data_IF_413445910776
#
_entry.id   IF_413445910776
#
_cell.length_a   1.000
_cell.length_b   1.000
_cell.length_c   1.000
_cell.angle_alpha   90.00
_cell.angle_beta   90.00
_cell.angle_gamma   90.00
#
_symmetry.space_group_name_H-M   'P 1'
#
loop_
_entity.id
_entity.type
_entity.pdbx_description
1 polymer ?
#
# COMPACT_ATOMS: atom_id res chain seq x y z
N UNK A 1 24.47 21.71 -11.38
CA UNK A 1 24.96 21.50 -12.13
C UNK A 1 25.39 21.67 -13.56
N UNK A 2 25.32 22.96 -14.01
CA UNK A 2 25.23 23.73 -15.26
C UNK A 2 26.46 25.18 -15.43
N UNK A 3 25.81 25.68 -14.11
CA UNK A 3 27.12 26.93 -14.14
C UNK A 3 28.73 27.21 -13.68
N UNK A 4 29.32 25.91 -13.59
CA UNK A 4 30.31 26.01 -13.44
C UNK A 4 31.21 25.20 -14.27
N UNK A 5 30.55 24.69 -15.30
CA UNK A 5 30.80 24.48 -16.99
C UNK A 5 30.78 25.46 -17.55
N UNK A 6 30.38 26.55 -17.65
CA UNK A 6 29.99 27.47 -18.35
C UNK A 6 31.61 28.50 -17.98
N UNK A 7 32.10 28.75 -17.03
CA UNK A 7 33.11 29.48 -16.25
C UNK A 7 34.19 28.69 -17.37
N UNK A 8 34.75 27.57 -16.78
CA UNK A 8 35.74 26.84 -16.98
C UNK A 8 36.04 27.06 -18.57
N UNK A 9 34.23 26.84 -19.46
CA UNK A 9 34.95 26.86 -20.92
C UNK A 9 35.36 28.40 -21.17
N UNK A 10 34.75 29.62 -20.26
CA UNK A 10 34.97 31.22 -20.83
C UNK A 10 36.78 31.54 -20.55
N UNK A 11 37.05 29.96 -19.69
CA UNK A 11 38.85 30.44 -19.34
C UNK A 11 40.15 29.99 -20.18
N UNK A 12 39.71 28.60 -20.68
CA UNK A 12 40.49 27.89 -22.20
C UNK A 12 40.11 28.04 -23.32
N UNK A 13 39.02 29.29 -23.90
CA UNK A 13 38.87 29.84 -24.75
C UNK A 13 39.16 31.10 -24.95
N UNK A 14 40.03 31.77 -23.81
CA UNK A 14 40.66 33.48 -24.00
C UNK A 14 42.45 32.58 -24.24
N UNK A 15 42.71 31.52 -24.19
CA UNK A 15 44.24 31.25 -24.73
C UNK A 15 44.44 30.62 -26.20
N UNK A 16 43.32 30.84 -26.84
CA UNK A 16 43.56 30.24 -28.52
C UNK A 16 43.98 31.18 -29.44
N UNK A 17 43.49 32.56 -28.85
CA UNK A 17 43.05 33.69 -29.86
C UNK A 17 44.07 34.49 -30.24
N UNK A 18 45.21 34.45 -30.81
CA UNK A 18 46.20 35.30 -31.50
C UNK A 18 47.24 34.07 -32.36
N UNK A 19 46.26 33.55 -33.52
CA UNK A 19 46.74 33.13 -34.41
C UNK A 19 47.15 34.54 -35.49
N UNK A 20 48.09 35.06 -35.85
CA UNK A 20 47.70 36.08 -37.16
C UNK A 20 47.48 35.85 -38.22
N UNK A 21 46.92 36.44 -38.78
CA UNK A 21 47.08 36.53 -41.02
C UNK A 21 48.02 37.02 -41.48
N UNK A 22 48.55 36.00 -42.34
CA UNK A 22 48.98 36.96 -43.41
C UNK A 22 47.92 37.16 -44.53
N UNK A 23 48.71 38.45 -45.13
CA UNK A 23 48.00 38.99 -46.54
C UNK A 23 49.18 38.89 -47.08
N UNK A 24 49.24 38.82 -48.23
CA UNK A 24 50.05 38.30 -49.41
C UNK A 24 49.00 39.47 -50.54
N UNK A 25 50.13 40.15 -51.70
CA UNK A 25 49.92 40.88 -52.91
C UNK A 25 48.77 41.71 -53.22
N UNK A 26 49.67 42.68 -53.91
CA UNK A 26 50.36 42.62 -55.07
C UNK A 26 50.01 44.74 -55.52
N UNK A 27 51.29 44.92 -55.49
CA UNK A 27 51.50 46.33 -56.78
C UNK A 27 52.47 47.51 -55.72
N UNK A 28 53.21 47.31 -55.88
CA UNK A 28 54.58 48.29 -56.30
C UNK A 28 54.64 49.90 -55.57
N UNK A 29 55.07 50.09 -54.45
CA UNK A 29 55.69 51.19 -54.10
C UNK A 29 56.85 51.08 -53.20
N UNK A 30 58.25 51.53 -53.16
CA UNK A 30 59.11 51.23 -52.48
C UNK A 30 58.94 51.94 -50.91
N UNK A 31 58.42 50.99 -49.57
CA UNK A 31 58.96 51.47 -48.53
C UNK A 31 60.12 50.43 -47.81
N UNK A 32 61.34 50.26 -47.47
CA UNK A 32 62.01 49.79 -47.18
C UNK A 32 62.14 49.82 -45.00
N UNK A 33 61.30 48.46 -44.28
CA UNK A 33 61.90 48.24 -43.06
C UNK A 33 60.57 48.37 -42.46
N UNK A 34 60.43 46.87 -41.42
CA UNK A 34 60.37 46.18 -40.03
C UNK A 34 58.82 46.31 -39.91
N UNK A 35 58.54 44.87 -40.12
CA UNK A 35 57.48 44.54 -39.32
C UNK A 35 58.39 45.24 -37.65
N UNK A 36 58.06 46.21 -36.61
CA UNK A 36 58.53 46.10 -35.77
C UNK A 36 57.41 45.16 -35.12
N UNK A 37 57.99 44.24 -34.28
CA UNK A 37 57.89 43.47 -33.09
C UNK A 37 57.68 44.37 -32.24
N UNK A 38 56.60 45.19 -31.86
CA UNK A 38 56.58 46.11 -30.71
C UNK A 38 56.80 45.58 -29.47
N UNK A 39 58.24 45.21 -29.20
CA UNK A 39 58.96 44.83 -28.13
C UNK A 39 57.88 45.73 -26.65
N UNK A 40 57.23 45.04 -26.10
CA UNK A 40 56.64 45.24 -24.82
C UNK A 40 57.43 46.29 -23.43
N UNK A 41 57.04 47.44 -23.69
CA UNK A 41 57.80 48.62 -22.90
C UNK A 41 58.78 48.62 -21.79
N UNK A 42 59.01 48.52 -21.30
CA UNK A 42 59.94 48.11 -19.57
C UNK A 42 59.03 48.14 -18.71
N UNK A 43 58.29 49.71 -18.66
CA UNK A 43 57.16 49.43 -17.89
C UNK A 43 55.79 48.83 -17.52
N UNK A 44 55.46 48.62 -19.01
CA UNK A 44 54.31 47.74 -19.64
C UNK A 44 54.59 46.61 -18.96
N UNK A 45 55.90 45.64 -19.39
CA UNK A 45 56.74 44.45 -18.65
C UNK A 45 56.72 44.29 -17.01
N UNK A 46 56.82 45.51 -16.71
CA UNK A 46 57.00 45.22 -14.98
C UNK A 46 55.70 45.39 -14.81
N UNK A 47 54.19 46.37 -15.30
CA UNK A 47 52.58 46.21 -15.20
C UNK A 47 52.24 44.57 -15.17
N UNK A 48 52.84 43.97 -16.16
CA UNK A 48 52.38 42.65 -16.68
C UNK A 48 52.94 41.64 -15.22
N UNK A 49 54.37 41.78 -14.71
CA UNK A 49 54.46 40.86 -13.88
C UNK A 49 54.51 41.15 -12.61
N UNK A 50 54.01 42.17 -12.18
CA UNK A 50 53.13 42.71 -11.57
C UNK A 50 51.49 42.34 -10.89
N UNK A 51 51.04 42.41 -12.00
CA UNK A 51 49.55 41.45 -12.36
C UNK A 51 49.68 40.27 -12.22
N UNK A 52 50.54 39.49 -12.54
CA UNK A 52 51.28 37.89 -12.46
C UNK A 52 51.50 37.24 -10.98
N UNK A 53 52.00 38.38 -10.46
CA UNK A 53 52.17 38.29 -8.84
C UNK A 53 51.07 38.35 -8.00
N UNK A 54 50.58 39.38 -8.35
CA UNK A 54 48.89 39.50 -7.68
C UNK A 54 48.21 38.44 -7.89
N UNK A 55 47.79 37.70 -8.90
CA UNK A 55 46.80 36.97 -9.41
C UNK A 55 47.44 35.58 -8.58
N UNK A 56 48.85 35.58 -8.72
CA UNK A 56 49.34 34.09 -8.27
C UNK A 56 49.16 34.36 -6.56
N UNK A 57 49.15 35.44 -6.23
CA UNK A 57 48.84 35.22 -4.71
C UNK A 57 47.32 35.25 -4.08
N UNK A 58 46.29 35.46 -4.95
CA UNK A 58 45.25 35.70 -5.31
C UNK A 58 44.86 34.40 -5.36
N UNK A 59 45.03 33.83 -6.19
CA UNK A 59 44.80 32.05 -6.94
C UNK A 59 45.67 31.29 -5.78
N UNK A 60 46.76 31.48 -5.00
CA UNK A 60 47.17 30.57 -3.99
C UNK A 60 46.37 30.63 -2.47
N UNK A 61 46.32 31.94 -1.89
CA UNK A 61 44.77 32.04 -0.86
C UNK A 61 43.39 31.73 -1.27
N UNK A 62 43.29 31.67 -2.55
CA UNK A 62 41.92 30.65 -2.89
C UNK A 62 42.03 29.35 -2.64
N UNK A 63 43.37 28.79 -3.26
CA UNK A 63 43.64 27.28 -2.58
C UNK A 63 43.57 26.77 -1.53
N UNK A 64 44.48 27.75 -0.78
CA UNK A 64 44.10 27.21 0.90
C UNK A 64 43.07 27.97 1.27
N UNK A 65 42.07 28.38 1.01
CA UNK A 65 40.69 28.59 1.63
C UNK A 65 39.47 27.57 1.03
N UNK A 66 39.74 26.90 -0.10
CA UNK A 66 39.14 25.62 -0.31
C UNK A 66 39.74 24.77 0.36
N UNK A 67 41.19 24.36 0.41
CA UNK A 67 41.70 23.39 1.26
C UNK A 67 41.44 23.49 2.92
N UNK A 68 41.05 24.39 3.08
CA UNK A 68 40.27 24.81 4.67
C UNK A 68 39.09 23.97 4.76
N UNK A 69 38.13 24.34 3.79
CA UNK A 69 36.57 24.28 3.56
C UNK A 69 36.58 22.79 3.09
N UNK A 70 37.53 22.08 2.51
CA UNK A 70 37.65 20.64 2.09
C UNK A 70 37.63 19.82 3.55
N UNK A 71 38.93 20.38 4.02
CA UNK A 71 39.02 19.93 5.75
C UNK A 71 37.76 19.76 6.58
N UNK A 72 37.42 20.89 6.58
CA UNK A 72 36.17 21.04 7.42
C UNK A 72 35.04 20.41 7.19
N UNK A 73 34.90 20.37 5.55
CA UNK A 73 34.10 19.16 5.08
C UNK A 73 33.87 17.39 5.38
N UNK A 74 34.94 17.04 5.43
CA UNK A 74 35.66 15.92 5.71
C UNK A 74 35.79 15.49 6.89
N UNK A 75 35.76 16.81 7.73
CA UNK A 75 35.62 16.61 9.58
C UNK A 75 34.27 16.39 9.56
N UNK A 76 33.17 17.26 9.35
CA UNK A 76 32.04 17.68 9.19
C UNK A 76 31.19 16.52 8.74
N UNK A 77 31.47 15.51 7.82
CA UNK A 77 31.22 13.90 7.59
C UNK A 77 31.67 12.96 8.59
N UNK A 78 32.89 12.99 8.89
CA UNK A 78 33.45 12.21 9.81
C UNK A 78 32.67 11.76 11.11
N UNK A 79 32.10 13.36 11.95
CA UNK A 79 31.16 13.62 12.90
C UNK A 79 29.32 12.80 12.62
N UNK A 80 28.87 13.32 11.28
CA UNK A 80 27.88 12.90 10.91
C UNK A 80 27.91 11.32 10.92
N UNK A 81 28.13 10.61 10.29
CA UNK A 81 28.72 9.37 10.24
C UNK A 81 28.98 8.65 11.50
N UNK A 82 29.61 9.31 12.21
CA UNK A 82 29.71 8.82 13.69
C UNK A 82 28.35 8.73 14.48
N UNK A 83 27.83 9.70 14.49
CA UNK A 83 26.09 10.05 14.48
C UNK A 83 25.12 8.93 14.24
N UNK A 84 25.14 8.78 13.15
CA UNK A 84 24.39 7.65 12.31
C UNK A 84 24.57 6.82 12.92
N UNK A 85 25.89 6.14 12.80
CA UNK A 85 26.32 4.33 13.15
C UNK A 85 25.88 4.78 14.76
N UNK A 86 26.07 5.20 14.90
CA UNK A 86 25.46 5.19 16.54
C UNK A 86 23.96 5.05 16.75
N UNK A 87 23.40 6.23 15.99
CA UNK A 87 22.09 6.07 16.36
C UNK A 87 21.53 4.68 16.02
N UNK A 88 21.74 3.99 14.60
CA UNK A 88 21.29 3.07 14.07
C UNK A 88 21.74 1.91 15.05
N UNK A 89 23.05 1.86 15.73
CA UNK A 89 23.27 0.88 16.90
C UNK A 89 22.10 0.85 17.86
N UNK A 90 21.86 2.05 18.47
CA UNK A 90 20.85 1.92 19.07
C UNK A 90 19.70 1.52 18.70
N UNK A 91 19.29 2.33 17.72
CA UNK A 91 17.93 1.65 17.35
C UNK A 91 17.62 -0.03 16.90
N UNK A 92 18.47 -0.40 16.29
CA UNK A 92 18.61 -2.29 16.22
C UNK A 92 18.43 -2.95 17.59
N UNK A 93 19.80 -2.44 18.73
CA UNK A 93 19.76 -2.75 19.88
C UNK A 93 18.33 -2.57 20.53
N UNK A 94 17.23 -1.59 20.72
CA UNK A 94 15.85 -2.02 21.19
C UNK A 94 15.50 -2.64 20.64
N UNK A 95 15.19 -2.29 18.95
CA UNK A 95 13.76 -3.12 18.54
C UNK A 95 14.27 -4.01 17.91
N UNK A 96 15.73 -4.98 17.74
CA UNK A 96 16.02 -6.24 17.34
C UNK A 96 17.23 -6.32 16.52
N UNK A 97 17.43 -6.30 15.29
CA UNK A 97 17.93 -6.64 14.58
C UNK A 97 17.79 -5.68 13.34
N UNK A 98 18.42 -5.45 11.88
CA UNK A 98 18.39 -4.78 10.63
C UNK A 98 18.34 -5.96 10.24
N UNK A 99 18.82 -7.34 10.16
CA UNK A 99 18.57 -8.45 9.25
C UNK A 99 16.57 -8.48 9.70
N UNK A 100 16.27 -9.06 10.68
CA UNK A 100 15.36 -9.38 11.54
C UNK A 100 14.38 -8.09 11.21
N UNK A 101 14.73 -6.67 10.87
CA UNK A 101 14.29 -6.16 10.05
C UNK A 101 13.52 -5.73 9.07
N UNK A 102 14.92 -6.49 8.01
CA UNK A 102 14.13 -6.82 6.56
C UNK A 102 13.26 -7.38 6.79
N UNK A 103 13.47 -8.58 7.11
CA UNK A 103 12.84 -10.28 7.03
C UNK A 103 10.72 -9.08 7.41
N UNK A 104 10.86 -8.20 8.70
CA UNK A 104 9.62 -8.35 8.96
C UNK A 104 9.19 -7.20 7.64
N UNK A 105 9.67 -6.71 7.13
CA UNK A 105 9.42 -5.53 6.42
C UNK A 105 8.78 -5.92 5.05
N UNK A 106 9.22 -7.53 4.54
CA UNK A 106 8.90 -8.21 3.45
C UNK A 106 7.85 -8.40 3.77
N UNK A 107 7.46 -9.53 4.92
CA UNK A 107 6.22 -10.24 5.83
C UNK A 107 5.41 -9.29 5.18
N UNK A 108 5.63 -7.88 5.77
CA UNK A 108 4.50 -7.11 6.08
C UNK A 108 4.07 -6.60 4.47
N UNK A 109 5.05 -6.03 4.12
CA UNK A 109 4.15 -6.01 2.15
C UNK A 109 4.04 -6.72 1.80
N UNK A 110 3.92 -8.10 1.96
CA UNK A 110 3.06 -9.17 1.36
C UNK A 110 1.86 -9.43 2.09
N UNK A 111 1.54 -9.06 3.08
CA UNK A 111 0.95 -8.83 4.13
C UNK A 111 0.02 -7.89 3.49
N UNK A 112 0.00 -6.69 3.35
CA UNK A 112 -0.43 -5.72 2.88
C UNK A 112 -0.64 -5.75 1.63
N UNK A 113 -0.10 -6.55 0.75
CA UNK A 113 -0.56 -6.85 -0.67
C UNK A 113 -1.72 -8.15 -0.48
N UNK A 114 -2.43 -8.99 0.47
CA UNK A 114 -3.16 -9.57 0.29
C UNK A 114 -4.43 -9.15 1.04
N UNK A 115 -4.07 -8.50 2.03
CA UNK A 115 -5.14 -7.61 2.43
C UNK A 115 -5.63 -6.44 1.39
N UNK A 116 -5.17 -6.03 0.55
CA UNK A 116 -5.70 -5.19 -0.03
C UNK A 116 -6.05 -6.19 -0.98
N UNK A 117 -6.15 -7.11 -1.88
CA UNK A 117 -6.81 -8.28 -2.17
C UNK A 117 -7.63 -8.97 -2.07
N UNK A 118 -8.19 -8.68 -0.51
CA UNK A 118 -9.44 -9.37 0.33
C UNK A 118 -10.54 -9.09 -0.67
N UNK A 119 -11.12 -10.02 -0.91
CA UNK A 119 -12.45 -10.14 -1.55
C UNK A 119 -13.54 -10.87 -0.76
N UNK A 120 -13.53 -11.00 0.45
CA UNK A 120 -14.35 -11.17 1.44
C UNK A 120 -13.88 -12.36 2.60
N UNK A 121 -14.58 -13.02 3.52
CA UNK A 121 -14.60 -13.56 5.12
C UNK A 121 -13.74 -14.34 4.88
N UNK A 122 -13.76 -15.53 3.76
CA UNK A 122 -12.38 -16.64 3.70
C UNK A 122 -11.06 -15.90 3.71
N UNK A 123 -11.02 -15.10 2.54
CA UNK A 123 -9.43 -14.24 2.40
C UNK A 123 -8.89 -13.83 3.81
N UNK A 124 -9.82 -13.36 4.44
CA UNK A 124 -10.02 -12.82 6.05
C UNK A 124 -9.50 -13.82 6.77
N UNK A 125 -10.04 -14.57 7.05
CA UNK A 125 -9.98 -15.73 7.62
C UNK A 125 -8.57 -15.99 7.74
N UNK A 126 -7.72 -16.49 6.06
CA UNK A 126 -6.84 -17.03 5.43
C UNK A 126 -5.74 -15.92 6.01
N UNK A 127 -6.18 -14.90 6.11
CA UNK A 127 -5.15 -13.60 6.49
C UNK A 127 -4.84 -13.72 8.05
N UNK A 128 -5.75 -13.89 8.87
CA UNK A 128 -5.91 -13.94 10.22
C UNK A 128 -5.18 -14.89 10.30
N UNK A 129 -5.21 -16.20 10.01
CA UNK A 129 -4.94 -17.70 10.49
C UNK A 129 -3.11 -17.79 10.29
N UNK A 130 -2.81 -17.33 8.68
CA UNK A 130 -1.42 -17.13 7.85
C UNK A 130 -0.55 -16.25 8.20
N UNK A 131 -0.88 -14.87 8.50
CA UNK A 131 -0.07 -13.91 8.59
C UNK A 131 0.12 -13.28 9.60
N UNK A 132 -1.34 -12.53 9.86
CA UNK A 132 -1.50 -11.81 10.94
C UNK A 132 -0.64 -12.09 12.28
N UNK A 133 -0.44 -13.69 12.74
CA UNK A 133 0.73 -14.51 13.62
C UNK A 133 1.85 -14.18 13.88
N UNK A 134 2.24 -13.28 12.71
CA UNK A 134 4.00 -12.79 12.32
C UNK A 134 3.53 -11.44 12.67
N UNK A 135 2.72 -10.21 12.49
CA UNK A 135 2.87 -9.23 12.83
C UNK A 135 1.78 -8.90 13.81
N UNK A 136 2.37 -10.20 14.99
CA UNK A 136 1.56 -9.65 16.32
C UNK A 136 2.30 -8.41 16.81
N UNK A 137 1.35 -8.14 18.28
CA UNK A 137 1.60 -7.40 19.24
C UNK A 137 3.02 -7.99 20.46
N UNK A 138 3.64 -9.13 20.22
CA UNK A 138 4.66 -10.06 20.71
C UNK A 138 5.88 -9.77 20.41
N UNK A 139 6.81 -9.89 21.16
CA UNK A 139 8.09 -10.04 20.55
C UNK A 139 8.55 -8.88 20.04
N UNK A 140 9.60 -9.53 19.36
CA UNK A 140 10.84 -8.39 18.60
C UNK A 140 9.87 -8.14 17.09
N UNK A 141 8.87 -8.75 16.36
CA UNK A 141 7.97 -8.18 15.38
C UNK A 141 7.32 -7.49 16.01
N UNK A 142 6.74 -6.96 17.37
CA UNK A 142 5.66 -6.04 17.81
C UNK A 142 6.66 -4.77 17.93
N UNK A 143 7.90 -4.90 18.38
CA UNK A 143 8.73 -3.42 18.67
C UNK A 143 9.00 -2.72 17.03
N UNK A 144 9.08 -3.99 15.85
CA UNK A 144 8.76 -3.44 14.67
C UNK A 144 8.17 -2.62 13.97
N UNK A 145 6.79 -3.17 14.39
CA UNK A 145 5.16 -2.93 14.15
C UNK A 145 5.01 -1.43 14.68
N UNK A 146 5.89 -1.38 15.67
CA UNK A 146 5.69 0.28 16.04
C UNK A 146 6.41 1.00 15.62
N UNK A 147 7.39 0.82 14.95
CA UNK A 147 8.28 1.87 14.58
C UNK A 147 7.53 2.78 13.22
N UNK A 148 7.06 4.02 12.78
CA UNK A 148 7.03 5.33 12.06
C UNK A 148 6.19 4.45 10.99
N UNK A 149 7.05 3.97 10.34
CA UNK A 149 6.77 3.07 9.06
C UNK A 149 5.78 2.52 8.77
N UNK A 150 5.17 1.68 10.35
CA UNK A 150 4.49 0.51 9.86
C UNK A 150 3.06 0.82 10.58
N UNK A 151 3.70 1.51 11.64
CA UNK A 151 2.08 1.79 12.89
C UNK A 151 0.78 2.16 12.07
N UNK A 152 0.72 3.30 11.17
CA UNK A 152 -0.22 3.38 10.37
C UNK A 152 -0.44 2.77 9.51
N UNK A 153 -0.14 1.74 8.66
CA UNK A 153 -0.18 0.97 7.80
C UNK A 153 -0.90 -0.11 8.47
N UNK A 154 -0.40 -0.47 9.74
CA UNK A 154 -0.65 -1.57 10.15
C UNK A 154 -1.89 -1.48 10.71
N UNK A 155 -2.27 -0.16 11.28
CA UNK A 155 -4.26 -0.01 11.69
C UNK A 155 -4.75 0.00 10.20
N UNK A 156 -4.10 0.50 9.38
CA UNK A 156 -4.88 0.64 7.91
C UNK A 156 -5.56 -1.02 7.33
N UNK A 157 -4.61 -1.59 7.90
CA UNK A 157 -4.84 -2.73 7.34
C UNK A 157 -5.62 -3.73 8.04
N UNK A 158 -5.82 -3.74 9.42
CA UNK A 158 -6.35 -4.08 10.81
C UNK A 158 -7.72 -3.50 10.46
N UNK A 159 -8.61 -2.39 9.91
CA UNK A 159 -9.70 -1.88 9.12
C UNK A 159 -10.01 -2.69 8.22
N UNK A 160 -8.89 -2.56 7.47
CA UNK A 160 -9.40 -3.32 5.98
C UNK A 160 -9.87 -4.61 6.41
N UNK A 161 -8.97 -5.60 7.32
CA UNK A 161 -9.61 -6.84 7.66
C UNK A 161 -11.06 -6.89 7.77
N UNK A 162 -11.16 -6.27 8.70
CA UNK A 162 -12.58 -6.02 9.19
C UNK A 162 -13.49 -5.76 8.39
N UNK A 163 -13.20 -4.74 7.56
CA UNK A 163 -14.42 -4.19 6.47
C UNK A 163 -14.55 -5.89 5.26
N UNK A 164 -13.23 -6.56 5.42
CA UNK A 164 -13.44 -7.52 4.56
C UNK A 164 -14.15 -8.95 4.94
N UNK A 165 -13.97 -8.84 6.06
CA UNK A 165 -14.73 -9.72 6.73
C UNK A 165 -16.28 -9.69 6.46
N UNK A 166 -16.34 -8.31 6.53
CA UNK A 166 -18.28 -7.57 6.58
C UNK A 166 -18.74 -7.71 5.29
N UNK A 167 -17.27 -7.83 4.21
CA UNK A 167 -18.41 -7.97 2.56
C UNK A 167 -18.84 -9.19 2.46
N UNK A 168 -19.70 -9.39 2.68
CA UNK A 168 -20.74 -10.88 2.26
C UNK A 168 -21.09 -10.43 0.34
N UNK A 169 -20.21 -11.06 -0.32
CA UNK A 169 -20.23 -11.15 -1.24
C UNK A 169 -22.22 -11.81 -1.84
N UNK A 170 -23.11 -11.10 -1.82
CA UNK A 170 -24.35 -11.34 -2.14
C UNK A 170 -24.75 -11.93 -3.08
N UNK A 171 -24.84 -13.19 -3.67
CA UNK A 171 -25.88 -12.89 -4.88
C UNK A 171 -27.05 -12.92 -5.06
N UNK A 172 -27.62 -13.32 -6.14
CA UNK A 172 -29.50 -12.74 -6.24
C UNK A 172 -29.97 -13.70 -6.62
N UNK A 173 -31.04 -14.25 -6.35
CA UNK A 173 -32.15 -15.13 -6.40
C UNK A 173 -33.56 -15.13 -6.74
N UNK A 174 -34.08 -15.09 -8.06
CA UNK A 174 -35.58 -14.83 -7.89
C UNK A 174 -36.48 -15.68 -8.14
N UNK A 175 -37.06 -15.63 -6.79
CA UNK A 175 -38.45 -16.73 -6.68
C UNK A 175 -38.95 -17.50 -8.18
N UNK A 176 -39.38 -18.47 -8.08
CA UNK A 176 -40.01 -19.10 -8.83
C UNK A 176 -41.66 -19.71 -7.96
N UNK A 177 -42.37 -19.75 -8.78
CA UNK A 177 -43.85 -20.73 -8.28
C UNK A 177 -43.16 -22.13 -7.97
N UNK A 178 -43.60 -22.13 -6.48
CA UNK A 178 -43.46 -23.45 -6.07
C UNK A 178 -42.34 -23.47 -5.52
N UNK A 179 -41.02 -22.66 -5.50
CA UNK A 179 -39.75 -22.51 -4.93
C UNK A 179 -40.24 -22.53 -2.96
N UNK A 180 -39.33 -23.43 -2.05
CA UNK A 180 -38.89 -22.79 -0.78
C UNK A 180 -37.71 -22.94 -0.66
N UNK A 181 -37.32 -21.92 0.76
CA UNK A 181 -35.93 -21.38 1.08
C UNK A 181 -35.07 -23.13 1.17
N UNK A 182 -35.82 -23.81 1.16
CA UNK A 182 -34.97 -25.62 1.40
C UNK A 182 -34.38 -25.82 -0.16
N UNK A 183 -35.56 -25.75 -0.66
CA UNK A 183 -35.14 -26.29 -1.97
C UNK A 183 -34.46 -25.54 -3.18
N UNK A 184 -34.11 -23.95 -2.77
CA UNK A 184 -33.53 -22.64 -3.63
C UNK A 184 -31.96 -23.26 -2.59
N UNK A 185 -31.71 -23.56 -1.32
CA UNK A 185 -30.54 -23.17 -0.69
C UNK A 185 -29.64 -25.26 -0.99
N UNK A 186 -30.99 -25.90 -1.84
CA UNK A 186 -30.69 -27.21 -2.20
C UNK A 186 -29.73 -27.02 -3.07
N UNK A 187 -29.72 -26.15 -4.47
CA UNK A 187 -29.78 -26.15 -5.47
C UNK A 187 -27.77 -25.93 -5.55
N UNK A 188 -27.41 -26.35 -6.47
CA UNK A 188 -26.09 -26.68 -6.91
C UNK A 188 -25.19 -25.61 -6.93
N UNK A 189 -26.35 -24.51 -7.70
CA UNK A 189 -25.24 -23.34 -7.88
C UNK A 189 -25.66 -22.08 -6.97
N UNK A 190 -26.34 -22.31 -5.76
CA UNK A 190 -26.74 -21.54 -4.85
C UNK A 190 -25.84 -22.24 -3.29
N UNK A 191 -26.41 -23.55 -2.68
CA UNK A 191 -25.38 -23.95 -1.53
C UNK A 191 -24.75 -25.37 -1.96
N UNK A 192 -25.72 -26.66 -2.43
CA UNK A 192 -25.85 -27.96 -2.71
C UNK A 192 -26.45 -27.94 -1.59
N UNK A 193 -26.83 -27.16 -0.75
CA UNK A 193 -27.43 -28.30 0.96
C UNK A 193 -28.60 -27.42 1.38
N UNK A 194 -29.66 -28.00 1.25
CA UNK A 194 -30.90 -27.68 1.90
C UNK A 194 -30.95 -27.40 3.36
N UNK A 195 -30.33 -27.75 4.14
CA UNK A 195 -30.22 -27.51 5.41
C UNK A 195 -29.76 -25.66 5.76
N UNK A 196 -29.09 -25.53 4.94
CA UNK A 196 -28.22 -24.04 4.58
C UNK A 196 -29.46 -23.09 4.28
N UNK A 197 -30.56 -23.22 4.44
CA UNK A 197 -32.04 -22.41 4.37
C UNK A 197 -31.95 -21.62 4.87
N UNK A 198 -31.85 -21.63 6.73
CA UNK A 198 -31.90 -20.23 7.63
C UNK A 198 -30.95 -19.35 7.08
N UNK A 199 -29.81 -19.68 6.52
CA UNK A 199 -28.76 -18.12 6.18
C UNK A 199 -29.69 -17.06 5.10
N UNK A 200 -30.26 -18.14 4.02
CA UNK A 200 -31.08 -17.06 3.17
C UNK A 200 -32.05 -16.27 3.63
N UNK A 201 -32.78 -17.07 4.95
CA UNK A 201 -34.13 -16.37 5.19
C UNK A 201 -33.45 -15.29 6.55
N UNK A 202 -31.88 -15.44 7.16
CA UNK A 202 -31.77 -14.25 8.13
C UNK A 202 -31.14 -12.91 7.18
N UNK A 203 -31.10 -12.68 5.88
CA UNK A 203 -30.11 -12.27 5.08
C UNK A 203 -31.22 -10.85 4.76
N UNK A 204 -32.41 -11.71 4.43
CA UNK A 204 -33.47 -11.24 3.96
C UNK A 204 -34.81 -10.69 5.15
N UNK A 205 -34.29 -11.34 6.34
CA UNK A 205 -35.68 -10.91 7.12
C UNK A 205 -36.03 -9.49 7.28
N UNK A 206 -34.61 -8.64 6.91
CA UNK A 206 -34.47 -7.17 7.44
C UNK A 206 -35.22 -6.57 5.76
N UNK A 207 -34.82 -7.33 4.18
CA UNK A 207 -35.27 -6.74 3.26
C UNK A 207 -34.82 -7.98 2.22
N UNK A 208 -35.84 -8.35 1.49
CA UNK A 208 -35.38 -8.34 -0.03
C UNK A 208 -35.22 -7.18 -0.83
N UNK A 209 -34.10 -7.76 -1.52
CA UNK A 209 -33.55 -6.57 -2.77
C UNK A 209 -34.47 -6.09 -3.53
N UNK A 210 -35.51 -6.67 -4.25
CA UNK A 210 -37.07 -6.56 -5.00
C UNK A 210 -37.84 -7.24 -4.50
N UNK A 211 -38.74 -6.92 -4.77
CA UNK A 211 -40.10 -7.50 -4.37
C UNK A 211 -41.38 -6.89 -5.46
N UNK A 212 -42.40 -7.87 -5.87
CA UNK A 212 -43.29 -7.50 -6.65
C UNK A 212 -44.20 -6.05 -6.54
N UNK A 213 -45.22 -5.45 -7.28
CA UNK A 213 -45.93 -4.68 -6.12
C UNK A 213 -47.48 -5.54 -5.23
N UNK A 214 -47.51 -5.20 -4.20
CA UNK A 214 -48.34 -5.91 -2.91
C UNK A 214 -47.56 -7.01 -1.83
N UNK A 215 -46.25 -7.10 -2.82
CA UNK A 215 -45.51 -8.21 -1.95
C UNK A 215 -44.76 -7.93 -0.61
N UNK A 216 -44.94 -8.10 0.38
CA UNK A 216 -43.79 -7.66 1.81
C UNK A 216 -42.50 -7.49 1.08
N UNK A 217 -41.94 -6.48 1.58
CA UNK A 217 -40.38 -6.40 1.01
C UNK A 217 -39.22 -6.94 2.38
N UNK A 218 -39.97 -7.60 3.27
CA UNK A 218 -39.30 -8.16 4.64
C UNK A 218 -40.04 -9.50 4.85
N UNK A 219 -39.35 -10.51 5.23
CA UNK A 219 -39.32 -11.85 5.14
C UNK A 219 -39.62 -12.34 6.77
N UNK A 220 -40.55 -12.09 7.53
CA UNK A 220 -40.59 -11.95 9.07
C UNK A 220 -40.78 -13.80 9.20
N UNK A 221 -41.33 -14.46 8.40
CA UNK A 221 -41.75 -16.17 8.44
C UNK A 221 -41.25 -16.63 7.44
N UNK A 222 -40.14 -17.70 7.78
CA UNK A 222 -39.30 -18.42 6.87
C UNK A 222 -40.33 -19.28 5.50
N UNK A 223 -41.12 -19.58 6.05
CA UNK A 223 -42.04 -20.31 5.10
C UNK A 223 -42.89 -19.36 4.16
N UNK A 224 -42.64 -18.21 4.55
CA UNK A 224 -43.37 -17.22 3.27
C UNK A 224 -42.62 -16.66 2.35
N UNK A 225 -42.33 -17.08 1.36
CA UNK A 225 -41.89 -16.73 0.28
C UNK A 225 -42.63 -16.74 -1.08
N UNK A 226 -42.63 -15.73 -1.84
CA UNK A 226 -43.64 -15.18 -2.88
C UNK A 226 -42.72 -15.61 -4.13
N UNK A 227 -43.46 -16.10 -5.49
CA UNK A 227 -42.62 -15.79 -6.44
C UNK A 227 -42.82 -14.05 -7.40
N UNK A 228 -41.39 -13.82 -8.03
CA UNK A 228 -41.08 -12.73 -8.40
C UNK A 228 -39.85 -11.87 -7.18
N UNK A 229 -40.34 -12.36 -6.00
CA UNK A 229 -39.03 -11.85 -5.02
C UNK A 229 -37.87 -12.09 -5.34
N UNK A 230 -36.63 -11.12 -5.49
CA UNK A 230 -35.26 -11.60 -5.64
C UNK A 230 -34.77 -11.69 -3.88
N UNK A 231 -34.38 -12.41 -3.57
CA UNK A 231 -33.70 -12.94 -2.48
C UNK A 231 -32.18 -12.43 -2.37
N UNK A 232 -31.50 -12.12 -1.44
CA UNK A 232 -29.65 -11.79 -1.41
C UNK A 232 -29.64 -13.56 -0.88
N UNK A 233 -28.74 -13.54 -1.46
CA UNK A 233 -27.75 -15.21 -1.47
C UNK A 233 -26.51 -14.89 -0.58
N UNK A 234 -26.60 -14.87 0.51
CA UNK A 234 -25.08 -14.57 1.25
C UNK A 234 -24.19 -15.90 0.86
N UNK A 235 -22.93 -15.67 0.62
CA UNK A 235 -21.99 -16.77 0.24
C UNK A 235 -21.62 -17.11 1.63
N UNK A 236 -21.39 -18.17 2.34
CA UNK A 236 -20.99 -18.78 3.76
C UNK A 236 -19.53 -19.22 3.77
N UNK A 237 -19.18 -18.87 4.64
CA UNK A 237 -17.88 -19.27 5.10
C UNK A 237 -18.10 -20.83 6.01
N UNK A 238 -16.75 -21.51 6.28
CA UNK A 238 -17.50 -22.83 6.79
C UNK A 238 -18.09 -22.39 8.18
N UNK A 239 -17.70 -21.98 8.92
CA UNK A 239 -18.30 -21.50 9.96
C UNK A 239 -19.49 -21.17 10.30
N UNK A 240 -19.85 -20.20 8.81
CA UNK A 240 -21.64 -19.94 8.79
C UNK A 240 -22.12 -21.35 8.69
N UNK A 241 -21.72 -21.83 7.73
CA UNK A 241 -22.06 -23.20 7.17
C UNK A 241 -22.30 -23.97 8.69
N UNK A 242 -21.64 -24.27 9.20
CA UNK A 242 -21.76 -25.01 10.48
C UNK A 242 -23.40 -24.45 11.58
N UNK A 243 -23.05 -23.35 11.44
CA UNK A 243 -23.95 -22.18 12.80
C UNK A 243 -25.25 -22.55 11.98
N UNK A 244 -25.56 -22.46 10.47
CA UNK A 244 -27.02 -22.67 10.09
C UNK A 244 -27.47 -23.75 10.15
N UNK A 245 -26.52 -24.80 9.78
CA UNK A 245 -26.94 -26.79 10.06
C UNK A 245 -27.01 -26.14 11.57
N UNK A 246 -26.63 -25.95 12.68
CA UNK A 246 -27.07 -26.04 14.18
C UNK A 246 -29.01 -25.49 14.29
N UNK A 247 -28.89 -24.53 13.39
CA UNK A 247 -30.29 -23.69 13.02
C UNK A 247 -31.04 -24.31 13.02
N UNK A 248 -31.01 -24.87 11.75
CA UNK A 248 -31.67 -26.14 10.90
C UNK A 248 -32.14 -27.21 11.95
N UNK A 249 -31.14 -27.90 12.58
CA UNK A 249 -31.57 -28.88 13.80
C UNK A 249 -32.36 -28.35 14.73
N UNK A 250 -32.10 -27.38 14.94
CA UNK A 250 -32.96 -26.60 16.12
C UNK A 250 -34.70 -26.12 15.86
N UNK A 251 -34.74 -25.87 14.17
CA UNK A 251 -36.37 -25.87 13.74
C UNK A 251 -36.51 -27.29 13.31
N UNK A 252 -35.83 -28.02 13.24
CA UNK A 252 -36.54 -29.50 13.46
C UNK A 252 -37.03 -29.88 14.60
N UNK A 253 -36.29 -29.76 16.00
CA UNK A 253 -36.42 -29.99 17.00
C UNK A 253 -37.95 -29.36 17.43
N UNK A 254 -38.02 -28.29 17.40
CA UNK A 254 -39.32 -27.31 17.74
C UNK A 254 -39.98 -27.98 17.33
N UNK A 255 -40.27 -28.47 15.95
CA UNK A 255 -41.39 -28.64 15.36
C UNK A 255 -42.22 -29.72 15.48
N UNK A 256 -40.88 -30.61 15.72
CA UNK A 256 -41.46 -32.37 16.39
C UNK A 256 -42.23 -32.32 17.51
N UNK A 257 -41.61 -31.34 18.81
CA UNK A 257 -41.94 -31.28 19.49
C UNK A 257 -43.25 -30.82 19.89
N UNK A 258 -43.24 -29.73 18.50
CA UNK A 258 -44.78 -29.24 18.49
C UNK A 258 -45.88 -30.35 17.62
N UNK A 259 -45.71 -30.55 16.72
CA UNK A 259 -46.32 -32.03 16.69
C UNK A 259 -46.66 -33.07 17.58
N UNK A 260 -45.64 -33.38 18.22
CA UNK A 260 -45.99 -34.37 19.63
C UNK A 260 -47.36 -33.96 20.77
N UNK A 261 -47.15 -32.54 20.63
CA UNK A 261 -47.90 -31.77 21.84
C UNK A 261 -49.48 -31.59 21.15
N UNK A 262 -49.45 -31.93 19.97
CA UNK A 262 -51.09 -31.48 19.38
C UNK A 262 -51.67 -32.98 19.45
N UNK A 263 -50.83 -33.90 19.01
CA UNK A 263 -51.16 -35.43 18.80
C UNK A 263 -51.38 -35.85 20.68
N UNK A 264 -51.26 -35.64 21.25
CA UNK A 264 -51.36 -35.59 22.80
C UNK A 264 -52.60 -34.65 23.29
N UNK A 265 -52.81 -33.60 22.84
CA UNK A 265 -54.14 -32.86 23.07
C UNK A 265 -55.13 -33.27 22.19
N UNK A 266 -55.08 -33.49 21.68
CA UNK A 266 -56.33 -34.21 20.91
C UNK A 266 -56.89 -35.67 21.42
N UNK A 267 -56.33 -36.49 21.72
CA UNK A 267 -56.72 -38.16 22.74
C UNK A 267 -57.42 -37.26 23.82
N UNK A 268 -57.56 -35.95 24.25
CA UNK A 268 -58.19 -34.97 25.79
C UNK A 268 -59.82 -34.69 25.38
N UNK A 269 -60.19 -34.77 23.95
CA UNK A 269 -61.64 -34.44 23.50
C UNK A 269 -62.29 -35.29 23.32
N UNK A 270 -62.53 -36.36 23.27
CA UNK A 270 -63.61 -37.61 22.43
C UNK A 270 -64.24 -37.99 24.20
N UNK A 271 -63.95 -37.86 25.38
CA UNK A 271 -64.40 -38.58 26.25
C UNK A 271 -65.06 -37.28 27.25
N UNK A 272 -66.60 -36.94 26.58
CA UNK A 272 -67.47 -35.83 27.47
C UNK A 272 -68.77 -35.70 26.86
N UNK A 273 -69.97 -36.53 27.45
CA UNK A 273 -71.28 -35.86 27.52
C UNK A 273 -72.17 -36.79 25.98
N UNK A 274 -72.65 -37.71 26.28
CA UNK A 274 -73.85 -38.34 26.84
C UNK A 274 -74.57 -36.94 26.89
#
# INVERSE_FOLDING_TARGET
>A
MKFHKLLVFMMVFSLAVISSPTFAQDDDDDDDGEMMEEEMDEEMWQAQMDEYTARKSDLTSQLDALNTEIDGLKKRLGDVKFVEDNANNILWALVGSKTGYDEYKTKFADAEKRVNACKGPDDAADIEANLWPYLTDAGVSGRYKCLPEFWDRYNAMKKKIADCKGKMETGTYTVVKGDCLYKIAGMKNIYGNSRLWPAIWDANKSGVVSAPPRVAKTIPNPNLIYPGQVLKIPTLTDAQKTDALKRTNSYKTKRKMKTKSVDSGDMKKEDEKK
#
